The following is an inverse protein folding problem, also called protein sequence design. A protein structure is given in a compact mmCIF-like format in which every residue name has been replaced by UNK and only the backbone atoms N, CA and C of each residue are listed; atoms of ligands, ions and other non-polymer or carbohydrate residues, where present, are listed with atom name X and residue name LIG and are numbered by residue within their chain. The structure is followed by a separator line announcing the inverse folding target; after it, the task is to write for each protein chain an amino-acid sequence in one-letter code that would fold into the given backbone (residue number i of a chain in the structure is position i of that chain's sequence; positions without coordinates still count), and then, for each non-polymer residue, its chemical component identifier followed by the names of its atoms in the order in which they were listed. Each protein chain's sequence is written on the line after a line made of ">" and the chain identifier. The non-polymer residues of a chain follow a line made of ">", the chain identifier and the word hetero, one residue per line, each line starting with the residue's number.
data_IF_123889088311
#
_entry.id   IF_123889088311
#
_cell.length_a   1.000
_cell.length_b   1.000
_cell.length_c   1.000
_cell.angle_alpha   90.00
_cell.angle_beta   90.00
_cell.angle_gamma   90.00
#
_symmetry.space_group_name_H-M   'P 1'
#
loop_
_entity.id
_entity.type
_entity.pdbx_description
1 polymer ?
#
# COMPACT_ATOMS: atom_id res chain seq x y z
N UNK A 1 11.24 -20.16 19.34
CA UNK A 1 11.54 -19.15 18.87
C UNK A 1 10.72 -18.13 19.09
N UNK A 2 11.33 -17.09 19.77
CA UNK A 2 10.57 -16.02 20.15
C UNK A 2 10.25 -15.13 18.69
N UNK A 3 9.38 -14.74 18.42
CA UNK A 3 9.08 -13.68 17.09
C UNK A 3 9.67 -12.59 17.69
N UNK A 4 10.10 -11.97 16.57
CA UNK A 4 11.13 -10.59 16.67
C UNK A 4 9.80 -9.42 17.27
N UNK A 5 9.55 -9.14 18.30
CA UNK A 5 8.81 -8.08 18.48
C UNK A 5 8.71 -6.54 18.04
N UNK A 6 7.74 -6.50 16.58
CA UNK A 6 7.59 -5.30 15.69
C UNK A 6 7.82 -3.86 16.66
N UNK A 7 8.81 -3.16 16.67
CA UNK A 7 9.17 -2.06 17.47
C UNK A 7 8.19 -0.82 16.71
N UNK A 8 7.54 -0.29 17.16
CA UNK A 8 6.01 0.87 16.36
C UNK A 8 6.55 2.61 17.13
N UNK A 9 6.47 3.85 16.26
CA UNK A 9 6.70 4.87 16.63
C UNK A 9 5.30 5.30 16.06
N UNK A 10 4.25 5.37 17.05
CA UNK A 10 3.29 6.67 16.57
C UNK A 10 2.68 7.75 16.68
N UNK A 11 2.70 8.09 15.41
CA UNK A 11 2.58 9.75 15.42
C UNK A 11 1.18 10.31 15.25
N UNK A 12 0.72 10.92 15.65
CA UNK A 12 -1.18 11.74 15.71
C UNK A 12 -1.00 12.94 16.31
N UNK A 13 -1.76 13.64 16.24
CA UNK A 13 -1.68 15.39 16.97
C UNK A 13 -2.32 14.60 17.75
N UNK A 14 -3.49 13.91 18.07
CA UNK A 14 -5.17 13.94 18.64
C UNK A 14 -4.45 12.78 20.23
N UNK A 15 -4.65 13.12 21.04
CA UNK A 15 -3.45 12.74 22.32
C UNK A 15 -4.26 11.50 22.80
N UNK A 16 -6.17 11.85 22.47
CA UNK A 16 -6.74 10.35 23.29
C UNK A 16 -6.73 9.18 22.26
N UNK A 17 -6.47 9.33 20.43
CA UNK A 17 -6.74 8.47 19.67
C UNK A 17 -5.31 7.88 19.78
N UNK A 18 -4.33 8.79 19.93
CA UNK A 18 -3.07 8.49 19.71
C UNK A 18 -3.07 7.09 21.30
N UNK A 19 -3.21 7.18 21.78
CA UNK A 19 -3.40 6.47 23.35
C UNK A 19 -4.25 4.99 23.07
N UNK A 20 -5.28 5.15 22.49
CA UNK A 20 -6.25 4.06 22.29
C UNK A 20 -5.38 3.38 21.29
N UNK A 21 -5.07 4.16 20.13
CA UNK A 21 -4.33 2.79 19.12
C UNK A 21 -2.78 2.61 19.69
N UNK A 22 -2.21 2.85 20.72
CA UNK A 22 -1.34 2.45 21.30
C UNK A 22 -1.76 1.11 22.15
N UNK A 23 -3.20 1.55 22.83
CA UNK A 23 -3.63 -0.23 23.34
C UNK A 23 -3.83 -1.02 22.52
N UNK A 24 -4.32 -0.07 21.43
CA UNK A 24 -4.85 -1.75 20.43
C UNK A 24 -3.72 -2.13 19.79
N UNK A 25 -2.25 -1.45 19.62
CA UNK A 25 -1.12 -2.30 19.21
C UNK A 25 -0.97 -3.44 19.99
N UNK A 26 -0.64 -2.79 21.37
CA UNK A 26 -0.28 -3.67 22.22
C UNK A 26 -1.03 -4.25 23.13
N UNK A 27 -1.88 -4.78 22.19
CA UNK A 27 -2.86 -5.84 22.96
C UNK A 27 -2.50 -7.52 22.09
N UNK A 28 -1.38 -7.15 20.74
CA UNK A 28 -0.85 -8.42 19.96
C UNK A 28 0.69 -8.31 20.40
N UNK A 29 1.03 -9.63 21.34
CA UNK A 29 2.37 -10.19 21.46
C UNK A 29 3.79 -9.55 21.19
N UNK A 30 3.15 -9.70 19.70
CA UNK A 30 4.06 -9.60 18.94
C UNK A 30 4.12 -8.41 18.52
N UNK A 31 3.85 -6.93 18.89
CA UNK A 31 4.02 -5.50 18.53
C UNK A 31 4.22 -4.84 19.92
N UNK A 32 4.70 -3.75 19.61
CA UNK A 32 5.41 -2.58 20.73
C UNK A 32 5.62 -1.11 20.33
N UNK A 33 4.60 -0.38 20.91
CA UNK A 33 5.09 0.80 20.69
C UNK A 33 6.36 1.78 21.98
N UNK A 34 7.08 1.96 21.18
CA UNK A 34 8.25 2.31 21.49
C UNK A 34 8.49 3.44 21.83
N UNK A 35 7.32 4.62 21.24
CA UNK A 35 7.31 5.79 21.13
C UNK A 35 6.13 6.56 20.89
N UNK A 36 5.80 7.24 20.78
CA UNK A 36 5.02 8.67 20.80
C UNK A 36 5.01 9.89 20.38
N UNK A 37 4.33 10.20 19.43
CA UNK A 37 5.08 12.03 18.52
C UNK A 37 3.37 12.63 18.81
N UNK A 38 3.58 13.43 19.19
CA UNK A 38 1.79 14.58 18.84
C UNK A 38 2.07 15.48 17.42
N UNK A 39 3.37 15.14 17.22
CA UNK A 39 3.48 16.19 15.69
C UNK A 39 4.54 16.03 14.85
N UNK A 40 4.87 16.51 13.83
CA UNK A 40 5.83 15.84 13.00
C UNK A 40 7.14 16.05 13.25
N UNK A 41 7.66 16.92 13.77
CA UNK A 41 9.00 17.36 14.73
C UNK A 41 9.21 16.23 15.40
N UNK A 42 8.67 16.29 16.28
CA UNK A 42 8.78 14.91 17.52
C UNK A 42 8.84 13.67 16.82
N UNK A 43 8.34 13.39 15.78
CA UNK A 43 8.23 11.94 14.66
C UNK A 43 9.57 11.56 14.20
N UNK A 44 9.67 12.41 13.53
CA UNK A 44 10.86 12.94 12.90
C UNK A 44 12.48 12.50 13.92
N UNK A 45 11.95 13.30 15.41
CA UNK A 45 12.93 13.55 16.50
C UNK A 45 13.16 11.91 17.34
N UNK A 46 11.85 11.17 17.38
CA UNK A 46 12.04 9.80 18.04
C UNK A 46 12.18 8.73 16.68
N UNK A 47 11.94 8.73 15.79
CA UNK A 47 12.28 7.99 14.89
C UNK A 47 13.70 7.75 14.47
N UNK A 48 14.29 8.82 14.81
CA UNK A 48 16.01 8.62 14.79
C UNK A 48 16.15 8.53 16.53
N UNK A 49 15.88 8.46 17.43
CA UNK A 49 16.37 8.31 18.90
C UNK A 49 15.96 6.71 18.85
N UNK A 50 14.75 6.66 18.73
CA UNK A 50 14.55 5.00 18.96
C UNK A 50 14.77 4.03 18.12
N UNK A 51 14.29 4.53 16.61
CA UNK A 51 14.91 3.96 15.70
C UNK A 51 13.74 2.45 15.26
N UNK A 52 12.59 2.57 15.66
CA UNK A 52 11.60 1.65 15.30
C UNK A 52 11.57 1.07 13.99
N UNK A 53 10.76 0.06 13.82
CA UNK A 53 10.46 -1.14 12.61
C UNK A 53 9.38 -0.20 11.98
N UNK A 54 8.44 0.54 12.67
CA UNK A 54 7.47 0.61 11.55
C UNK A 54 6.94 2.52 12.38
N UNK A 55 6.79 3.13 11.87
CA UNK A 55 5.64 4.20 11.97
C UNK A 55 4.15 4.17 11.30
N UNK A 56 3.40 4.18 12.59
CA UNK A 56 2.03 5.05 12.06
C UNK A 56 1.58 5.80 12.56
N UNK A 57 1.29 6.72 11.30
CA UNK A 57 1.50 8.47 11.13
C UNK A 57 0.51 8.76 10.55
N UNK A 58 -0.69 9.42 11.60
CA UNK A 58 -1.93 9.91 10.60
C UNK A 58 -1.76 11.57 9.75
N UNK A 59 -2.63 10.79 8.66
CA UNK A 59 -1.90 12.28 7.82
C UNK A 59 -3.32 13.23 8.15
N UNK A 60 -3.50 13.17 8.98
CA UNK A 60 -4.81 14.40 9.21
C UNK A 60 -4.02 15.38 9.86
N UNK A 61 -2.69 15.21 10.37
CA UNK A 61 -1.59 16.19 11.41
C UNK A 61 -1.61 17.73 10.51
N UNK A 62 -1.37 18.58 11.10
CA UNK A 62 -1.86 19.69 10.77
C UNK A 62 -0.54 20.41 9.87
N UNK A 63 -1.41 21.28 9.03
CA UNK A 63 0.29 22.27 8.22
C UNK A 63 0.99 20.92 7.46
N UNK A 64 0.21 19.86 6.94
CA UNK A 64 0.40 19.07 6.36
C UNK A 64 2.09 17.97 6.69
N UNK A 65 1.99 18.04 8.42
CA UNK A 65 2.88 17.64 9.09
C UNK A 65 3.35 16.22 8.22
N UNK A 66 2.57 15.23 8.14
CA UNK A 66 2.54 13.93 8.09
C UNK A 66 3.37 13.84 6.49
N UNK A 67 3.20 14.91 5.56
CA UNK A 67 4.18 14.68 4.55
C UNK A 67 5.66 14.63 4.45
N UNK A 68 5.87 15.79 5.69
CA UNK A 68 6.82 16.37 6.14
C UNK A 68 7.69 15.66 6.84
N UNK A 69 7.03 14.94 7.64
CA UNK A 69 7.50 13.61 8.40
C UNK A 69 8.23 12.27 7.65
N UNK A 70 7.11 12.14 6.84
CA UNK A 70 8.09 11.36 5.38
C UNK A 70 8.75 11.15 5.24
N UNK A 71 8.74 12.74 4.10
CA UNK A 71 10.02 13.49 3.34
C UNK A 71 11.23 13.39 4.62
N UNK A 72 10.80 14.09 5.51
CA UNK A 72 12.01 14.33 6.21
C UNK A 72 12.79 12.77 7.09
N UNK A 73 12.23 11.89 7.00
CA UNK A 73 12.28 10.54 7.11
C UNK A 73 13.17 9.97 5.97
N UNK A 74 12.47 9.71 5.19
CA UNK A 74 13.02 8.68 3.86
C UNK A 74 13.29 9.44 3.38
N UNK A 75 13.89 10.18 2.89
CA UNK A 75 14.52 11.52 1.94
C UNK A 75 15.94 11.62 2.53
N UNK A 76 16.14 11.17 3.76
CA UNK A 76 17.78 10.98 4.34
C UNK A 76 18.52 9.77 4.26
N UNK A 77 19.32 9.20 4.91
CA UNK A 77 19.93 7.86 4.94
C UNK A 77 19.06 6.89 4.86
N UNK A 78 19.41 5.70 4.06
CA UNK A 78 18.80 4.55 4.07
C UNK A 78 18.40 3.84 5.29
N UNK A 79 17.31 3.94 5.66
CA UNK A 79 16.00 3.13 7.09
C UNK A 79 15.93 2.80 6.85
N UNK A 80 15.67 1.34 7.08
CA UNK A 80 15.13 0.18 7.78
C UNK A 80 13.59 0.06 8.00
N UNK A 81 13.36 1.10 8.66
CA UNK A 81 11.61 1.75 9.10
C UNK A 81 10.96 1.48 7.90
N UNK A 82 9.51 1.05 8.25
CA UNK A 82 8.67 0.98 7.25
C UNK A 82 8.04 2.15 7.51
N UNK A 83 6.86 2.76 6.54
CA UNK A 83 5.30 3.35 7.15
C UNK A 83 4.48 2.82 6.65
N UNK A 84 3.01 3.48 7.94
CA UNK A 84 1.68 2.64 7.46
C UNK A 84 1.84 4.44 7.60
N UNK A 85 0.71 4.65 6.78
CA UNK A 85 -0.52 6.06 7.24
C UNK A 85 -1.43 5.85 7.28
N UNK A 86 -1.90 6.50 8.20
CA UNK A 86 -3.61 6.27 8.92
C UNK A 86 -3.91 7.83 8.16
N UNK A 87 -5.61 7.16 7.50
CA UNK A 87 -5.96 8.36 6.84
C UNK A 87 -7.56 7.97 6.18
N UNK A 88 -8.01 9.36 5.99
CA UNK A 88 -9.58 8.93 6.18
C UNK A 88 -9.75 9.41 4.54
N UNK A 89 -11.30 8.83 4.05
CA UNK A 89 -11.95 8.61 2.62
C UNK A 89 -11.50 9.92 1.78
N UNK A 90 -11.51 10.85 2.44
CA UNK A 90 -11.16 12.38 1.54
C UNK A 90 -10.05 12.73 1.87
N UNK A 91 -8.91 11.89 1.76
CA UNK A 91 -7.81 12.01 1.67
C UNK A 91 -6.81 12.25 0.86
N UNK A 92 -7.28 11.46 -0.47
CA UNK A 92 -6.30 11.23 -2.05
C UNK A 92 -5.61 11.98 -2.41
N UNK A 93 -5.25 12.75 -2.22
CA UNK A 93 -3.89 13.44 -2.58
C UNK A 93 -3.21 13.50 -1.84
N UNK A 94 -3.01 13.15 -0.56
CA UNK A 94 -1.93 13.26 0.59
C UNK A 94 -1.35 11.74 0.39
N UNK A 95 -2.93 10.81 0.65
CA UNK A 95 -2.11 9.23 0.42
C UNK A 95 -1.45 8.96 -0.26
N UNK A 96 -1.63 9.81 -1.70
CA UNK A 96 -0.77 9.35 -3.05
C UNK A 96 0.81 9.92 -2.39
N UNK A 97 0.62 11.30 -1.99
CA UNK A 97 2.04 11.98 -1.75
C UNK A 97 2.58 11.27 -0.64
N UNK A 98 2.05 10.71 0.42
CA UNK A 98 2.68 9.67 1.40
C UNK A 98 3.16 8.57 0.85
N UNK A 99 2.56 7.93 -0.34
CA UNK A 99 3.27 6.56 -0.79
C UNK A 99 4.12 6.78 -1.72
N UNK A 100 4.42 8.33 -2.37
CA UNK A 100 5.37 8.75 -3.20
C UNK A 100 6.94 8.98 -2.36
N UNK A 101 6.57 9.30 -1.22
CA UNK A 101 7.67 9.75 -0.22
C UNK A 101 7.72 8.44 0.87
N UNK A 102 7.52 7.44 0.38
CA UNK A 102 7.70 6.13 0.89
C UNK A 102 7.03 5.20 1.56
N UNK A 103 6.00 5.57 1.87
CA UNK A 103 5.08 4.82 2.80
C UNK A 103 4.56 3.35 2.41
N UNK A 104 4.70 2.48 3.02
CA UNK A 104 4.49 1.20 2.27
C UNK A 104 3.28 0.64 2.92
N UNK A 105 2.35 1.42 3.19
CA UNK A 105 1.38 1.13 3.91
C UNK A 105 -0.02 2.04 4.20
N UNK A 106 -1.03 1.75 3.85
CA UNK A 106 -2.50 2.59 4.00
C UNK A 106 -3.57 1.72 4.72
N UNK A 107 -3.96 2.72 5.58
CA UNK A 107 -5.17 1.67 6.55
C UNK A 107 -5.79 3.01 6.72
N UNK A 108 -7.40 2.50 6.31
CA UNK A 108 -8.43 3.51 6.76
C UNK A 108 -9.22 3.88 8.58
N UNK A 109 -8.91 4.95 8.86
CA UNK A 109 -9.34 5.03 10.52
C UNK A 109 -10.59 4.08 10.60
N UNK A 110 -11.60 4.00 9.49
CA UNK A 110 -12.78 3.69 9.63
C UNK A 110 -12.60 2.21 9.15
N UNK A 111 -11.77 1.36 9.51
CA UNK A 111 -11.25 -0.39 9.43
C UNK A 111 -11.53 -0.64 10.39
N UNK A 112 -11.97 -2.08 10.46
CA UNK A 112 -11.55 -2.94 11.35
C UNK A 112 -10.21 -2.72 12.35
N UNK A 113 -10.08 -3.41 13.25
CA UNK A 113 -8.69 -3.31 13.51
C UNK A 113 -7.70 -4.44 13.41
N UNK A 114 -8.31 -5.44 12.92
CA UNK A 114 -8.18 -6.68 11.92
C UNK A 114 -6.85 -6.21 10.93
N UNK A 115 -7.48 -4.84 9.76
CA UNK A 115 -6.63 -4.78 8.80
C UNK A 115 -5.47 -3.88 9.03
N UNK A 116 -5.88 -3.05 10.24
CA UNK A 116 -4.56 -2.55 10.72
C UNK A 116 -3.38 -3.45 11.39
N UNK A 117 -3.42 -4.54 11.88
CA UNK A 117 -2.89 -6.18 12.31
C UNK A 117 -1.98 -6.56 11.35
N UNK A 118 -3.48 -6.83 10.12
CA UNK A 118 -2.94 -7.61 9.32
C UNK A 118 -1.98 -6.67 8.19
N UNK A 119 -2.33 -5.17 8.09
CA UNK A 119 -1.26 -4.32 7.31
C UNK A 119 0.12 -4.28 8.07
N UNK A 120 0.26 -3.99 9.45
CA UNK A 120 1.42 -4.08 9.98
C UNK A 120 2.20 -5.15 9.81
N UNK A 121 1.38 -6.67 9.62
CA UNK A 121 2.31 -7.72 9.65
C UNK A 121 3.25 -7.81 7.69
N UNK A 122 2.10 -7.39 7.21
CA UNK A 122 1.88 -6.97 5.39
C UNK A 122 3.39 -6.32 5.30
N UNK A 123 2.99 -5.15 6.06
CA UNK A 123 4.13 -4.07 5.48
C UNK A 123 5.64 -4.89 6.38
N UNK A 124 5.70 -5.43 7.44
CA UNK A 124 7.29 -5.40 7.83
C UNK A 124 7.68 -6.76 7.14
N UNK A 125 6.89 -7.72 6.19
CA UNK A 125 7.28 -8.77 5.95
C UNK A 125 7.70 -8.21 4.19
N UNK A 126 7.68 -7.01 3.65
CA UNK A 126 8.11 -6.02 2.68
C UNK A 126 7.30 -5.90 1.60
N UNK A 127 6.38 -5.93 2.10
CA UNK A 127 4.98 -5.87 0.78
C UNK A 127 4.21 -4.80 1.18
N UNK A 128 3.36 -4.18 0.36
CA UNK A 128 2.64 -3.37 0.03
C UNK A 128 1.25 -3.49 1.28
N UNK A 129 0.47 -2.32 2.01
CA UNK A 129 -0.35 -2.89 2.02
C UNK A 129 -1.46 -1.64 1.91
N UNK A 130 -2.56 -1.63 0.80
CA UNK A 130 -3.28 -0.71 0.86
C UNK A 130 -4.82 -0.96 0.91
N UNK A 131 -5.00 -0.67 2.19
CA UNK A 131 -7.26 -0.64 2.21
C UNK A 131 -7.61 0.74 1.85
N UNK A 132 -8.07 0.28 0.38
CA UNK A 132 -9.06 1.17 -0.03
C UNK A 132 -10.67 0.54 -0.04
N UNK A 133 -11.68 1.59 0.13
CA UNK A 133 -13.05 1.17 -0.27
C UNK A 133 -13.38 0.93 -1.70
N UNK A 134 -12.49 1.69 -2.66
CA UNK A 134 -12.80 2.11 -3.92
C UNK A 134 -11.31 1.75 -4.40
N UNK A 135 -11.29 0.59 -5.35
CA UNK A 135 -10.32 0.14 -6.31
C UNK A 135 -9.78 1.17 -7.64
N UNK A 136 -11.09 2.25 -7.84
CA UNK A 136 -10.07 3.26 -8.59
C UNK A 136 -9.48 3.95 -7.94
N UNK A 137 -9.06 4.70 -7.02
CA UNK A 137 -8.30 5.25 -6.35
C UNK A 137 -6.75 4.49 -5.82
N UNK A 138 -7.01 3.26 -5.81
CA UNK A 138 -6.09 2.43 -5.01
C UNK A 138 -5.10 2.43 -6.86
N UNK A 139 -6.09 2.38 -7.89
CA UNK A 139 -5.17 1.82 -9.02
C UNK A 139 -4.21 3.18 -9.38
N UNK A 140 -4.77 4.26 -9.31
CA UNK A 140 -4.13 5.62 -9.42
C UNK A 140 -2.45 6.11 -8.49
N UNK A 141 -3.45 5.61 -7.50
CA UNK A 141 -1.44 5.33 -6.46
C UNK A 141 -0.93 4.41 -6.90
N UNK A 142 -1.52 3.68 -7.51
CA UNK A 142 -0.13 2.45 -8.41
C UNK A 142 0.28 2.64 -9.58
N UNK A 143 -0.43 3.78 -10.20
CA UNK A 143 0.17 3.94 -11.47
C UNK A 143 1.00 5.42 -11.00
N UNK A 144 1.12 5.96 -9.68
CA UNK A 144 2.00 7.01 -10.09
C UNK A 144 3.43 6.17 -9.43
N UNK A 145 3.29 5.00 -9.12
CA UNK A 145 4.64 4.50 -8.54
C UNK A 145 5.42 3.72 -9.39
N UNK A 146 4.55 3.38 -10.03
CA UNK A 146 4.75 2.98 -11.84
C UNK A 146 6.11 3.87 -12.86
N UNK A 147 5.78 4.99 -12.31
CA UNK A 147 6.60 5.89 -13.53
C UNK A 147 8.31 5.81 -12.77
N UNK A 148 8.82 5.15 -11.78
CA UNK A 148 10.31 4.53 -11.99
C UNK A 148 10.25 3.46 -11.69
N UNK A 149 10.51 2.46 -12.88
CA UNK A 149 11.51 1.88 -13.32
C UNK A 149 11.64 0.76 -12.93
N UNK A 150 11.97 -0.07 -13.73
CA UNK A 150 12.56 -1.62 -14.65
C UNK A 150 12.35 -3.09 -13.90
N UNK A 151 11.77 -3.66 -14.88
CA UNK A 151 11.08 -4.95 -15.24
C UNK A 151 11.87 -6.42 -15.36
N UNK A 152 11.17 -7.46 -14.97
CA UNK A 152 11.56 -9.08 -16.08
C UNK A 152 12.85 -9.80 -15.33
N UNK A 153 12.09 -10.82 -14.12
CA UNK A 153 12.91 -11.80 -14.55
C UNK A 153 12.18 -12.71 -13.09
N UNK A 154 10.71 -12.89 -12.70
CA UNK A 154 10.15 -13.11 -11.49
C UNK A 154 8.76 -14.01 -11.46
N UNK A 155 8.19 -13.59 -12.85
CA UNK A 155 7.11 -14.41 -13.02
C UNK A 155 7.21 -16.16 -12.80
N UNK A 156 8.44 -16.81 -12.78
CA UNK A 156 8.53 -18.13 -12.46
C UNK A 156 8.38 -18.76 -10.73
N UNK A 157 9.07 -17.43 -10.06
CA UNK A 157 8.77 -17.61 -8.59
C UNK A 157 7.62 -17.65 -8.17
N UNK A 158 6.57 -17.39 -8.66
CA UNK A 158 5.15 -17.22 -7.90
C UNK A 158 4.37 -18.31 -8.74
N UNK A 159 4.84 -19.50 -9.27
CA UNK A 159 3.96 -20.30 -9.87
C UNK A 159 2.54 -19.67 -10.58
N UNK A 160 2.89 -18.67 -11.58
CA UNK A 160 1.41 -18.35 -12.22
C UNK A 160 2.16 -19.34 -13.27
N UNK A 161 0.46 -19.67 -13.91
CA UNK A 161 0.72 -20.36 -15.32
C UNK A 161 0.65 -18.75 -16.30
N UNK A 162 1.10 -19.18 -17.64
CA UNK A 162 1.07 -18.56 -18.52
C UNK A 162 -0.21 -17.44 -18.57
N UNK A 163 -1.22 -17.98 -18.51
CA UNK A 163 -2.32 -17.46 -18.88
C UNK A 163 -2.64 -16.08 -17.59
N UNK A 164 -2.31 -17.05 -16.63
CA UNK A 164 -2.18 -15.52 -15.19
C UNK A 164 -1.54 -14.74 -15.16
N UNK A 165 -0.33 -14.78 -15.90
CA UNK A 165 0.51 -13.84 -15.99
C UNK A 165 0.29 -12.55 -17.19
N UNK A 166 -0.33 -13.05 -17.90
CA UNK A 166 -1.06 -12.36 -18.84
C UNK A 166 -2.31 -11.44 -18.36
N UNK A 167 -3.09 -11.99 -17.51
CA UNK A 167 -4.11 -11.00 -16.80
C UNK A 167 -3.39 -10.29 -15.95
N UNK A 168 -2.10 -11.06 -15.12
CA UNK A 168 -2.11 -9.68 -13.80
C UNK A 168 -1.36 -8.15 -14.00
N UNK A 169 -0.46 -7.80 -15.54
CA UNK A 169 -0.55 -6.27 -16.13
C UNK A 169 -1.54 -5.88 -15.83
N UNK A 170 -2.88 -6.23 -16.38
CA UNK A 170 -3.87 -5.35 -16.62
C UNK A 170 -4.59 -5.20 -15.35
N UNK A 171 -4.70 -5.95 -14.52
CA UNK A 171 -5.09 -5.63 -13.22
C UNK A 171 -4.07 -4.64 -12.51
N UNK A 172 -2.82 -4.28 -12.71
CA UNK A 172 -2.13 -3.72 -12.35
C UNK A 172 -2.25 -2.21 -12.81
N UNK A 173 -2.95 -2.16 -14.00
CA UNK A 173 -3.33 -1.11 -15.00
C UNK A 173 -4.95 -0.50 -14.79
N UNK A 174 -5.69 -1.53 -13.80
CA UNK A 174 -6.80 -1.05 -13.15
C UNK A 174 -8.08 -1.11 -14.55
N UNK A 175 -7.60 -2.01 -15.36
CA UNK A 175 -8.59 -2.69 -16.47
C UNK A 175 -9.98 -3.75 -15.49
N UNK A 176 -11.04 -3.69 -15.63
CA UNK A 176 -12.48 -4.25 -15.29
C UNK A 176 -12.16 -5.93 -16.16
N UNK A 177 -12.40 -6.53 -15.27
CA UNK A 177 -12.82 -8.03 -16.11
C UNK A 177 -13.36 -8.13 -17.33
N UNK A 178 -14.55 -7.20 -17.49
CA UNK A 178 -15.23 -7.25 -18.99
C UNK A 178 -13.49 -6.44 -20.12
N UNK A 179 -12.91 -5.45 -19.62
CA UNK A 179 -11.82 -4.98 -20.32
C UNK A 179 -11.26 -6.38 -20.44
N UNK A 180 -10.22 -6.75 -19.88
CA UNK A 180 -9.59 -8.08 -19.75
C UNK A 180 -10.34 -9.33 -20.25
N UNK A 181 -11.30 -9.38 -20.75
CA UNK A 181 -12.29 -10.46 -20.94
C UNK A 181 -12.17 -10.35 -22.70
N UNK A 182 -12.38 -8.97 -22.88
CA UNK A 182 -12.35 -8.55 -24.24
C UNK A 182 -10.77 -8.44 -24.88
N UNK A 183 -9.69 -7.81 -24.13
CA UNK A 183 -8.41 -7.99 -24.72
C UNK A 183 -7.69 -9.39 -24.73
N UNK A 184 -8.35 -10.06 -24.23
CA UNK A 184 -7.76 -11.69 -24.11
C UNK A 184 -8.43 -12.38 -24.73
N UNK A 185 -9.61 -12.36 -25.30
CA UNK A 185 -10.49 -12.75 -26.08
C UNK A 185 -11.22 -14.29 -25.41
N UNK A 186 -11.34 -13.86 -24.26
CA UNK A 186 -12.05 -15.15 -23.23
C UNK A 186 -13.36 -14.68 -22.83
N UNK A 187 -14.34 -15.16 -22.31
CA UNK A 187 -15.08 -15.22 -21.11
C UNK A 187 -15.24 -14.28 -20.26
N UNK A 188 -16.04 -13.30 -19.63
CA UNK A 188 -15.76 -12.73 -18.41
C UNK A 188 -15.48 -13.53 -16.50
N UNK A 189 -16.34 -14.32 -16.77
CA UNK A 189 -16.48 -15.37 -15.82
C UNK A 189 -15.03 -16.15 -15.88
N UNK A 190 -14.62 -16.25 -16.89
CA UNK A 190 -12.80 -17.01 -16.78
C UNK A 190 -11.98 -16.18 -16.32
N UNK A 191 -11.81 -14.88 -16.40
CA UNK A 191 -11.04 -14.11 -15.72
C UNK A 191 -11.49 -13.92 -14.44
N UNK A 192 -12.77 -14.06 -14.40
CA UNK A 192 -12.68 -14.03 -12.26
C UNK A 192 -12.26 -15.72 -11.93
N UNK A 193 -12.07 -16.46 -12.81
CA UNK A 193 -11.70 -17.91 -12.33
C UNK A 193 -10.02 -18.14 -11.93
N UNK A 194 -9.49 -17.18 -12.95
CA UNK A 194 -8.53 -17.11 -13.09
C UNK A 194 -7.73 -15.58 -12.25
N UNK A 195 -8.63 -14.86 -11.61
CA UNK A 195 -8.06 -13.96 -10.38
C UNK A 195 -8.86 -14.57 -9.28
N UNK A 196 -9.11 -15.69 -8.65
CA UNK A 196 -9.43 -16.55 -7.46
C UNK A 196 -8.54 -17.03 -7.38
N UNK A 197 -7.67 -18.09 -8.30
CA UNK A 197 -6.37 -18.90 -8.66
C UNK A 197 -5.39 -17.74 -8.24
N UNK A 198 -5.55 -16.31 -8.72
CA UNK A 198 -3.86 -15.89 -8.49
C UNK A 198 -4.18 -15.57 -6.99
N UNK A 199 -5.23 -14.83 -6.72
CA UNK A 199 -5.48 -14.62 -5.03
C UNK A 199 -4.99 -15.48 -4.36
N UNK A 200 -5.27 -17.11 -4.71
CA UNK A 200 -4.57 -18.33 -3.80
C UNK A 200 -3.51 -18.33 -4.13
N UNK A 201 -2.56 -18.40 -4.94
CA UNK A 201 -0.99 -18.08 -5.65
C UNK A 201 -0.53 -17.65 -4.58
N UNK A 202 -0.73 -16.31 -4.79
CA UNK A 202 0.00 -15.09 -4.30
C UNK A 202 0.14 -14.87 -2.76
N UNK A 203 -1.25 -15.21 -1.79
CA UNK A 203 -2.00 -14.98 -0.94
C UNK A 203 -1.89 -13.59 -0.85
N UNK A 204 -2.59 -13.13 -1.67
CA UNK A 204 -3.75 -11.74 -2.02
C UNK A 204 -5.00 -11.68 -1.89
N UNK A 205 -5.80 -10.91 -0.88
CA UNK A 205 -7.55 -11.11 -0.77
C UNK A 205 -8.15 -9.89 -1.70
N UNK A 206 -7.36 -8.77 -2.18
CA UNK A 206 -8.25 -8.41 -2.90
C UNK A 206 -7.42 -7.62 -3.91
N UNK A 207 -8.61 -6.94 -5.28
CA UNK A 207 -7.86 -6.90 -6.67
C UNK A 207 -6.93 -5.66 -6.31
N UNK A 208 -6.73 -5.23 -5.52
CA UNK A 208 -5.67 -3.86 -5.15
C UNK A 208 -4.46 -4.31 -4.87
N UNK A 209 -4.56 -5.25 -3.54
CA UNK A 209 -3.54 -6.27 -3.35
C UNK A 209 -2.54 -6.62 -3.99
N UNK A 210 -3.77 -7.37 -5.16
CA UNK A 210 -2.55 -7.90 -6.62
C UNK A 210 -2.50 -7.15 -7.18
N UNK A 211 -2.60 -5.94 -7.97
CA UNK A 211 -2.23 -4.92 -8.48
C UNK A 211 -0.68 -4.46 -7.93
N UNK A 212 -0.85 -4.08 -6.52
CA UNK A 212 0.73 -4.00 -5.70
C UNK A 212 1.59 -4.96 -5.65
N UNK A 213 1.02 -5.93 -5.67
CA UNK A 213 1.90 -7.31 -5.51
C UNK A 213 2.43 -6.94 -6.49
N UNK A 214 2.11 -7.33 -7.91
CA UNK A 214 2.51 -7.31 -9.43
C UNK A 214 3.63 -6.20 -9.82
N UNK A 215 3.21 -4.68 -9.06
CA UNK A 215 4.09 -3.61 -8.92
C UNK A 215 5.45 -3.86 -8.41
N UNK A 216 5.24 -4.30 -7.38
CA UNK A 216 6.47 -4.53 -5.72
C UNK A 216 7.57 -5.50 -6.29
N UNK A 217 6.68 -6.94 -7.48
CA UNK A 217 7.44 -8.07 -7.67
C UNK A 217 7.70 -8.04 -9.24
N UNK A 218 7.64 -6.87 -9.87
CA UNK A 218 7.93 -6.25 -11.72
C UNK A 218 7.39 -7.82 -12.22
N UNK A 219 5.85 -7.73 -12.24
CA UNK A 219 4.92 -8.90 -12.93
C UNK A 219 4.12 -7.93 -13.50
N UNK A 220 4.54 -6.31 -13.42
CA UNK A 220 3.26 -5.59 -14.50
C UNK A 220 4.82 -4.44 -15.13
N UNK A 221 4.46 -4.60 -16.58
CA UNK A 221 4.92 -3.61 -17.32
C UNK A 221 3.87 -2.48 -17.86
N UNK A 222 3.79 -1.21 -17.41
CA UNK A 222 2.93 -0.54 -17.86
C UNK A 222 2.76 -0.81 -19.57
N UNK A 223 1.70 -1.33 -20.30
CA UNK A 223 1.46 -0.88 -21.56
C UNK A 223 1.49 0.56 -21.85
N UNK A 224 2.57 0.85 -22.61
CA UNK A 224 3.38 1.99 -23.63
C UNK A 224 1.86 1.90 -24.45
N UNK A 225 0.94 3.06 -24.15
CA UNK A 225 -0.13 3.66 -24.99
C UNK A 225 -1.34 3.09 -25.01
N UNK A 226 -2.23 3.18 -24.34
CA UNK A 226 -3.28 3.18 -24.49
C UNK A 226 -4.14 3.96 -24.02
N UNK A 227 -4.57 5.20 -23.83
CA UNK A 227 -5.09 6.31 -23.69
C UNK A 227 -5.28 7.70 -24.20
N UNK A 228 -5.15 7.33 -25.51
CA UNK A 228 -5.47 8.80 -26.26
C UNK A 228 -6.34 8.28 -27.56
N UNK A 229 -7.80 9.35 -26.96
CA UNK A 229 -8.70 9.27 -28.04
C UNK A 229 -10.19 8.83 -27.73
N UNK A 230 -10.38 9.18 -26.35
CA UNK A 230 -12.30 9.00 -26.55
C UNK A 230 -12.48 10.77 -25.91
N UNK A 231 -12.39 11.50 -26.83
CA UNK A 231 -13.51 12.91 -26.35
C UNK A 231 -12.98 13.98 -27.83
N UNK A 232 -13.38 13.42 -29.05
CA UNK A 232 -13.78 14.69 -30.23
C UNK A 232 -14.74 13.69 -30.64
N UNK A 233 -16.08 13.98 -30.90
CA UNK A 233 -17.38 13.72 -31.67
C UNK A 233 -18.47 13.55 -31.12
N UNK A 234 -19.02 14.76 -30.60
CA UNK A 234 -20.52 15.30 -30.59
C UNK A 234 -20.45 16.32 -30.86
N UNK A 235 -20.95 17.26 -31.79
CA UNK A 235 -21.57 18.32 -32.49
C UNK A 235 -22.97 17.69 -32.94
#
# INVERSE_FOLDING_TARGET
>A
MQADTIRILVADDHALFREGLKRLVESEDDLRVVAQAGDAAEAIHLSRRFQPDLLLLDLTMPNNGALDALRAIFSGPPTAMRSIVLGGDNQRGETIAALQLGARGIVLMTSDVEHLYRGIRTVMAGEFWVWHRNVADGVEAVRLLMADGATTAKAERYRLTPRELEIVPHIAVGASNRDIAQMLSVREDTVKRHLSNIFDKLGVYSRLELALFAINHGLAEAPSGALGSRNAAAD
#
